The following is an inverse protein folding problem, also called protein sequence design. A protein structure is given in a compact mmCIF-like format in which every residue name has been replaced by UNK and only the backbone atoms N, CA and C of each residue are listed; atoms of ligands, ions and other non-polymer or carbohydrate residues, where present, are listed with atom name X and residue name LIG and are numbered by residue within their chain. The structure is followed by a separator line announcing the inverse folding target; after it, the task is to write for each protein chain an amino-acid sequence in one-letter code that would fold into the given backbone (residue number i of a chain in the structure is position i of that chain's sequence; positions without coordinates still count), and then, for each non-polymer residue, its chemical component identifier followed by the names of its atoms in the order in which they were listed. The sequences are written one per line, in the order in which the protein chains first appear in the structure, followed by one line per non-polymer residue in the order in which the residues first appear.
data_IF_485553078912
#
_entry.id   IF_485553078912
#
_cell.length_a   1.000
_cell.length_b   1.000
_cell.length_c   1.000
_cell.angle_alpha   90.00
_cell.angle_beta   90.00
_cell.angle_gamma   90.00
#
_symmetry.space_group_name_H-M   'P 1'
#
loop_
_entity.id
_entity.type
_entity.pdbx_description
1 polymer ?
#
# COMPACT_ATOMS: atom_id res chain seq x y z
N UNK A 1 -19.36 -47.93 -37.90
CA UNK A 1 -19.44 -46.53 -38.03
C UNK A 1 -20.09 -45.91 -36.87
N UNK A 2 -19.82 -45.87 -35.51
CA UNK A 2 -18.93 -45.03 -34.97
C UNK A 2 -19.61 -43.18 -35.03
N UNK A 3 -20.99 -42.80 -34.82
CA UNK A 3 -21.87 -41.49 -34.35
C UNK A 3 -22.28 -41.66 -33.34
N UNK A 4 -21.84 -41.96 -32.14
CA UNK A 4 -21.90 -41.53 -30.99
C UNK A 4 -21.35 -40.91 -30.11
N UNK A 5 -19.89 -40.57 -30.46
CA UNK A 5 -18.76 -40.33 -29.61
C UNK A 5 -18.68 -38.66 -29.55
N UNK A 6 -19.33 -37.78 -30.73
CA UNK A 6 -18.80 -36.78 -31.56
C UNK A 6 -20.09 -35.25 -31.20
N UNK A 7 -20.81 -35.81 -30.62
CA UNK A 7 -22.35 -34.80 -29.85
C UNK A 7 -22.33 -34.09 -29.24
N UNK A 8 -21.22 -35.17 -27.97
CA UNK A 8 -21.00 -34.60 -26.23
C UNK A 8 -20.29 -33.05 -25.87
N UNK A 9 -19.27 -32.91 -26.99
CA UNK A 9 -18.59 -31.74 -27.24
C UNK A 9 -19.10 -30.43 -27.53
N UNK A 10 -20.72 -30.16 -28.29
CA UNK A 10 -20.43 -28.84 -28.38
C UNK A 10 -21.55 -28.31 -27.66
N UNK A 11 -21.90 -28.74 -26.27
CA UNK A 11 -22.57 -28.02 -25.06
C UNK A 11 -21.99 -28.84 -24.03
N UNK A 12 -20.76 -28.28 -23.57
CA UNK A 12 -20.25 -28.29 -22.23
C UNK A 12 -21.52 -27.66 -21.25
N UNK A 13 -22.60 -27.86 -20.60
CA UNK A 13 -22.99 -27.02 -19.52
C UNK A 13 -22.53 -26.61 -18.84
N UNK A 14 -22.61 -25.11 -18.15
CA UNK A 14 -21.87 -24.34 -17.18
C UNK A 14 -21.95 -25.34 -16.09
N UNK A 15 -21.09 -26.23 -15.46
CA UNK A 15 -20.45 -26.96 -14.35
C UNK A 15 -20.69 -25.96 -13.06
N UNK A 16 -21.66 -26.03 -12.21
CA UNK A 16 -21.29 -25.44 -10.87
C UNK A 16 -19.88 -24.99 -10.04
N UNK A 17 -18.93 -25.93 -10.67
CA UNK A 17 -17.44 -25.94 -9.96
C UNK A 17 -17.73 -26.44 -8.28
N UNK A 18 -16.29 -26.17 -8.15
CA UNK A 18 -16.23 -26.51 -6.66
C UNK A 18 -17.02 -25.48 -6.49
N UNK A 19 -17.83 -26.08 -4.92
CA UNK A 19 -18.49 -25.04 -3.93
C UNK A 19 -17.18 -24.00 -3.11
N UNK A 20 -18.09 -22.94 -2.66
CA UNK A 20 -16.83 -22.38 -2.19
C UNK A 20 -16.76 -22.44 -0.47
N UNK A 21 -15.56 -22.24 0.57
CA UNK A 21 -15.75 -22.53 1.87
C UNK A 21 -16.27 -21.46 2.07
N UNK A 22 -16.47 -20.30 1.70
CA UNK A 22 -16.76 -18.67 2.69
C UNK A 22 -17.61 -18.56 1.64
N UNK A 23 -18.82 -17.86 2.48
CA UNK A 23 -20.10 -17.21 2.36
C UNK A 23 -20.10 -15.63 2.22
N UNK A 24 -21.28 -15.43 1.77
CA UNK A 24 -20.65 -13.95 0.81
C UNK A 24 -20.85 -12.84 2.42
N UNK A 25 -21.44 -13.33 2.99
CA UNK A 25 -21.17 -12.16 4.58
C UNK A 25 -20.06 -12.75 5.13
N UNK A 26 -19.18 -13.68 5.20
CA UNK A 26 -17.57 -13.61 5.34
C UNK A 26 -17.16 -12.83 4.22
N UNK A 27 -17.47 -12.84 3.30
CA UNK A 27 -16.26 -11.87 1.86
C UNK A 27 -17.03 -10.72 2.55
N UNK A 28 -18.00 -9.99 3.15
CA UNK A 28 -18.33 -8.67 3.54
C UNK A 28 -17.39 -8.31 4.36
N UNK A 29 -17.53 -9.01 5.36
CA UNK A 29 -16.76 -8.61 6.63
C UNK A 29 -15.36 -8.68 6.61
N UNK A 30 -14.63 -9.85 5.76
CA UNK A 30 -13.20 -9.48 5.18
C UNK A 30 -12.70 -8.36 4.62
N UNK A 31 -13.79 -8.13 3.22
CA UNK A 31 -13.67 -6.53 3.03
C UNK A 31 -14.09 -5.27 3.67
N UNK A 32 -14.72 -5.47 4.87
CA UNK A 32 -15.05 -4.16 5.67
C UNK A 32 -13.43 -4.13 6.72
N UNK A 33 -13.71 -5.38 6.96
CA UNK A 33 -11.95 -5.20 8.46
C UNK A 33 -10.90 -4.77 7.63
N UNK A 34 -10.24 -5.17 6.18
CA UNK A 34 -9.35 -4.84 5.39
C UNK A 34 -9.52 -3.54 5.05
N UNK A 35 -10.77 -2.68 4.89
CA UNK A 35 -10.60 -1.70 4.42
C UNK A 35 -10.65 -0.33 5.93
N UNK A 36 -11.10 -1.11 6.61
CA UNK A 36 -11.13 -0.59 8.19
C UNK A 36 -9.74 -0.62 8.59
N UNK A 37 -8.96 -1.44 8.51
CA UNK A 37 -7.43 -1.80 8.97
C UNK A 37 -6.73 -2.03 7.71
N UNK A 38 -6.10 -1.13 6.67
CA UNK A 38 -5.21 -1.41 5.64
C UNK A 38 -3.99 -2.47 6.07
N UNK A 39 -3.38 -2.37 7.15
CA UNK A 39 -2.61 -2.79 7.76
C UNK A 39 -2.53 -3.99 7.89
N UNK A 40 -3.85 -4.46 8.32
CA UNK A 40 -3.63 -6.10 8.73
C UNK A 40 -3.50 -7.54 7.44
N UNK A 41 -2.62 -8.09 7.94
CA UNK A 41 -2.37 -8.93 6.83
C UNK A 41 -2.99 -10.13 6.48
N UNK A 42 -3.05 -10.41 5.60
CA UNK A 42 -4.32 -11.75 5.52
C UNK A 42 -4.48 -12.73 6.40
N UNK A 43 -3.13 -13.26 7.14
CA UNK A 43 -3.08 -13.92 7.90
C UNK A 43 -3.72 -13.77 9.13
N UNK A 44 -3.71 -12.37 9.95
CA UNK A 44 -4.28 -12.09 10.65
C UNK A 44 -6.00 -11.71 10.48
N UNK A 45 -5.94 -11.71 9.21
CA UNK A 45 -7.66 -11.76 8.86
C UNK A 45 -8.20 -12.93 9.01
N UNK A 46 -7.45 -14.06 8.47
CA UNK A 46 -7.33 -15.36 8.57
C UNK A 46 -7.80 -15.95 9.62
N UNK A 47 -6.94 -15.62 11.01
CA UNK A 47 -7.25 -16.17 11.90
C UNK A 47 -8.05 -15.39 12.70
N UNK A 48 -8.84 -14.35 12.60
CA UNK A 48 -9.70 -13.72 13.10
C UNK A 48 -11.43 -14.22 12.43
N UNK A 49 -11.50 -14.44 11.16
CA UNK A 49 -12.70 -13.86 10.71
C UNK A 49 -13.03 -15.52 10.04
N UNK A 50 -12.05 -16.29 9.53
CA UNK A 50 -11.78 -17.49 8.62
C UNK A 50 -11.10 -18.24 9.25
N UNK A 51 -11.17 -19.06 10.43
CA UNK A 51 -9.73 -20.35 10.64
C UNK A 51 -9.47 -20.83 9.54
N UNK A 52 -10.93 -21.55 9.24
CA UNK A 52 -10.95 -22.91 8.90
C UNK A 52 -10.35 -22.84 7.14
N UNK A 53 -10.04 -21.43 6.42
CA UNK A 53 -9.51 -21.67 5.57
C UNK A 53 -8.34 -21.05 4.90
N UNK A 54 -7.60 -21.08 4.09
CA UNK A 54 -6.47 -21.16 3.76
C UNK A 54 -6.58 -19.84 3.73
N UNK A 55 -5.09 -18.86 3.62
CA UNK A 55 -4.76 -17.71 3.94
C UNK A 55 -4.75 -17.27 2.10
N UNK A 56 -4.95 -18.06 1.27
CA UNK A 56 -4.82 -17.39 0.22
C UNK A 56 -6.15 -17.74 -0.43
N UNK A 57 -7.24 -18.46 0.58
CA UNK A 57 -8.46 -17.69 0.03
C UNK A 57 -8.99 -16.31 0.18
N UNK A 58 -8.51 -16.25 1.71
CA UNK A 58 -9.05 -14.51 2.14
C UNK A 58 -8.03 -13.76 0.79
N UNK A 59 -6.76 -14.10 0.36
CA UNK A 59 -6.06 -12.83 -0.50
C UNK A 59 -7.11 -12.93 -1.52
N UNK A 60 -7.75 -14.34 -2.07
CA UNK A 60 -8.25 -14.43 -3.50
C UNK A 60 -9.87 -13.46 -2.85
N UNK A 61 -11.00 -13.65 -1.82
CA UNK A 61 -11.41 -12.77 -1.57
C UNK A 61 -11.51 -11.06 -1.80
N UNK A 62 -10.49 -10.79 -1.12
CA UNK A 62 -10.05 -9.39 -0.92
C UNK A 62 -9.55 -8.72 -2.41
N UNK A 63 -9.35 -9.75 -3.47
CA UNK A 63 -8.89 -9.37 -5.12
C UNK A 63 -9.99 -9.45 -5.51
N UNK A 64 -11.12 -10.02 -5.05
CA UNK A 64 -12.40 -10.24 -5.90
C UNK A 64 -13.33 -8.53 -5.57
N UNK A 65 -12.72 -8.30 -4.23
CA UNK A 65 -13.82 -7.32 -3.48
C UNK A 65 -12.99 -6.15 -4.36
N UNK A 66 -12.36 -6.24 -5.16
CA UNK A 66 -11.37 -5.18 -5.42
C UNK A 66 -10.10 -4.40 -4.80
N UNK A 67 -9.79 -5.31 -3.87
CA UNK A 67 -8.33 -5.32 -2.72
C UNK A 67 -6.99 -5.56 -3.27
N UNK A 68 -5.94 -4.65 -3.42
CA UNK A 68 -4.74 -5.53 -3.72
C UNK A 68 -3.45 -4.90 -2.46
N UNK A 69 -2.85 -5.90 -2.49
CA UNK A 69 -1.38 -5.51 -1.39
C UNK A 69 -0.63 -5.05 -1.99
N UNK A 70 -0.44 -3.83 -1.49
CA UNK A 70 0.63 -3.12 -2.16
C UNK A 70 1.73 -2.69 -1.07
N UNK A 71 2.79 -2.27 -1.01
CA UNK A 71 3.95 -1.63 -0.43
C UNK A 71 3.35 0.23 0.02
N UNK A 72 3.04 0.39 1.19
CA UNK A 72 2.72 1.57 1.60
C UNK A 72 4.02 2.60 0.89
N UNK A 73 3.52 4.17 1.12
CA UNK A 73 4.49 5.27 0.61
C UNK A 73 5.06 5.32 2.26
N UNK A 74 6.27 5.64 2.46
CA UNK A 74 6.52 6.16 3.34
C UNK A 74 7.10 7.94 3.32
N UNK A 75 6.28 8.71 4.07
CA UNK A 75 6.37 10.49 4.18
C UNK A 75 6.15 10.60 5.57
N UNK A 76 6.40 11.48 5.85
CA UNK A 76 6.22 12.23 7.57
C UNK A 76 4.89 12.91 7.17
N UNK A 77 4.06 12.74 8.39
CA UNK A 77 2.76 13.25 8.24
C UNK A 77 2.72 14.73 8.29
N UNK A 78 2.14 15.29 7.63
CA UNK A 78 1.69 16.89 7.48
C UNK A 78 0.52 16.88 8.33
N UNK A 79 0.72 17.88 9.24
CA UNK A 79 -0.32 18.81 9.76
C UNK A 79 -0.93 20.07 9.08
N UNK A 80 -1.88 19.97 8.84
CA UNK A 80 -2.54 22.04 8.26
C UNK A 80 -1.69 22.24 8.46
N UNK A 81 -0.85 22.75 9.23
CA UNK A 81 0.08 23.82 9.70
C UNK A 81 1.37 23.91 8.67
N UNK A 82 1.61 22.51 9.00
CA UNK A 82 2.61 21.93 8.38
C UNK A 82 2.73 22.19 6.32
N UNK A 83 1.61 22.42 6.05
CA UNK A 83 1.27 22.17 4.48
C UNK A 83 0.82 23.79 4.16
N UNK A 84 0.75 24.50 5.35
CA UNK A 84 -0.05 25.80 4.77
C UNK A 84 1.42 26.41 4.87
N UNK A 85 2.64 26.24 5.58
CA UNK A 85 4.22 27.10 5.47
C UNK A 85 4.49 26.18 4.33
N UNK A 86 4.67 25.00 4.50
CA UNK A 86 5.35 23.91 2.91
C UNK A 86 4.39 25.26 1.50
N UNK A 87 3.56 25.39 1.72
CA UNK A 87 2.77 26.08 0.47
C UNK A 87 2.99 27.63 0.33
N UNK A 88 3.19 27.96 1.45
CA UNK A 88 3.65 29.58 1.85
C UNK A 88 5.36 29.72 1.22
N UNK A 89 6.23 28.67 1.65
CA UNK A 89 7.14 29.21 1.21
C UNK A 89 7.31 28.36 -0.03
N UNK A 90 6.88 27.56 -0.77
CA UNK A 90 7.07 27.25 -2.21
C UNK A 90 6.67 28.48 -3.01
N UNK A 91 5.49 28.60 -2.66
CA UNK A 91 4.81 29.75 -3.73
C UNK A 91 5.49 31.09 -4.09
N UNK A 92 6.71 31.87 -2.19
CA UNK A 92 7.04 32.74 -2.36
C UNK A 92 8.34 32.47 -2.63
N UNK A 93 8.89 31.72 -3.39
CA UNK A 93 9.97 31.46 -4.06
C UNK A 93 9.61 30.63 -5.79
N UNK A 94 8.55 30.74 -5.62
CA UNK A 94 8.29 29.94 -7.47
C UNK A 94 8.69 30.79 -8.13
N UNK A 95 9.01 32.19 -8.76
CA UNK A 95 9.23 33.00 -9.48
C UNK A 95 10.93 33.42 -8.76
N UNK A 96 11.83 33.04 -8.11
CA UNK A 96 12.90 33.09 -8.08
C UNK A 96 14.24 32.93 -8.95
N UNK A 97 14.51 33.51 -9.72
CA UNK A 97 15.70 33.77 -10.30
C UNK A 97 16.79 32.68 -10.07
N UNK A 98 17.43 31.93 -10.80
CA UNK A 98 18.58 30.99 -10.70
C UNK A 98 19.71 31.86 -9.67
N UNK A 99 20.19 32.70 -10.21
CA UNK A 99 21.09 33.77 -9.87
C UNK A 99 21.06 33.69 -8.24
N UNK A 100 19.61 33.52 -7.40
CA UNK A 100 19.02 33.72 -6.09
C UNK A 100 19.29 32.46 -5.62
N UNK A 101 19.35 31.36 -6.28
CA UNK A 101 19.47 29.93 -5.87
C UNK A 101 21.28 29.60 -5.59
N UNK A 102 21.89 30.13 -6.39
CA UNK A 102 23.18 30.21 -6.82
C UNK A 102 23.86 30.78 -5.18
N UNK A 103 22.99 31.68 -4.12
CA UNK A 103 23.25 32.10 -2.83
C UNK A 103 23.12 31.25 -1.95
N UNK A 104 21.88 30.01 -2.40
CA UNK A 104 21.55 29.39 -0.94
C UNK A 104 22.49 28.38 -0.92
N UNK A 105 23.39 28.32 0.63
CA UNK A 105 23.80 27.10 1.33
C UNK A 105 22.85 25.44 1.51
N UNK A 106 22.71 24.99 1.10
CA UNK A 106 21.85 24.08 1.70
C UNK A 106 22.79 23.24 2.68
N UNK A 107 22.61 22.54 3.74
CA UNK A 107 22.98 21.92 5.16
C UNK A 107 21.99 21.35 5.82
N UNK A 108 22.55 19.77 6.08
CA UNK A 108 21.51 18.44 6.50
C UNK A 108 22.57 17.44 6.72
N UNK A 109 21.82 16.81 7.67
CA UNK A 109 22.42 15.80 8.99
C UNK A 109 21.98 13.94 8.10
N UNK A 110 22.65 13.24 7.71
CA UNK A 110 22.23 12.19 7.18
C UNK A 110 22.71 11.44 8.25
N UNK A 111 21.93 10.35 9.27
CA UNK A 111 21.87 9.32 9.08
C UNK A 111 21.83 7.86 8.86
N UNK A 112 22.78 7.05 8.72
CA UNK A 112 22.20 5.79 8.20
C UNK A 112 22.52 4.85 8.87
N UNK A 113 21.21 4.04 8.72
CA UNK A 113 21.08 2.34 9.61
C UNK A 113 21.09 1.32 8.58
N UNK A 114 21.50 0.30 9.46
CA UNK A 114 21.83 -0.94 8.72
C UNK A 114 20.05 -1.72 8.42
N UNK A 115 19.22 -1.99 7.39
CA UNK A 115 17.94 -1.78 7.32
C UNK A 115 17.65 -3.72 7.85
N UNK A 116 16.84 -3.88 8.62
CA UNK A 116 16.62 -5.22 9.11
C UNK A 116 15.32 -5.41 8.91
N UNK A 117 14.29 -4.57 8.64
CA UNK A 117 13.42 -4.47 7.85
C UNK A 117 12.29 -5.38 6.82
N UNK A 118 11.63 -6.63 7.61
CA UNK A 118 9.92 -7.04 6.67
C UNK A 118 10.01 -5.89 5.68
N UNK A 119 9.45 -5.85 4.85
CA UNK A 119 8.63 -5.19 3.81
C UNK A 119 7.28 -4.65 4.23
N UNK A 120 6.68 -3.52 5.03
CA UNK A 120 5.59 -3.78 5.40
C UNK A 120 3.99 -4.03 4.33
N UNK A 121 2.71 -4.20 4.28
CA UNK A 121 2.20 -3.93 3.72
C UNK A 121 0.87 -4.20 3.82
N UNK A 122 0.32 -3.52 3.10
CA UNK A 122 -1.70 -3.24 3.02
C UNK A 122 -2.49 -3.37 2.22
N UNK A 123 -3.61 -3.50 2.59
CA UNK A 123 -4.81 -3.58 1.34
C UNK A 123 -5.17 -2.11 0.91
N UNK A 124 -5.36 -1.93 -0.17
CA UNK A 124 -5.86 -0.34 -0.40
C UNK A 124 -6.83 -1.14 -2.02
N UNK A 125 -7.73 -0.59 -1.99
CA UNK A 125 -8.77 -0.45 -3.50
C UNK A 125 -8.03 -0.05 -4.51
N UNK A 126 -7.85 -0.93 -5.69
CA UNK A 126 -7.46 -0.96 -6.97
C UNK A 126 -8.04 0.62 -7.98
N UNK A 127 -9.13 0.74 -7.09
CA UNK A 127 -9.98 1.57 -7.92
C UNK A 127 -10.02 2.98 -6.97
N UNK A 128 -9.90 4.13 -7.82
CA UNK A 128 -10.48 5.23 -6.26
C UNK A 128 -9.71 5.52 -4.99
N UNK A 129 -8.35 5.32 -5.38
CA UNK A 129 -7.91 5.49 -3.90
C UNK A 129 -6.46 5.87 -4.53
N UNK A 130 -5.62 6.79 -3.56
CA UNK A 130 -4.56 7.14 -4.20
C UNK A 130 -3.17 6.31 -2.74
N UNK A 131 -2.00 6.49 -3.23
CA UNK A 131 -0.73 5.41 -2.77
C UNK A 131 -0.55 7.10 -1.82
N UNK A 132 -0.84 8.12 -1.91
CA UNK A 132 -0.42 9.59 -0.83
C UNK A 132 -2.11 9.37 0.18
N UNK A 133 -3.07 8.87 0.01
CA UNK A 133 -4.04 8.92 1.25
C UNK A 133 -3.51 8.47 2.14
N UNK A 134 -3.55 9.56 3.74
CA UNK A 134 -3.10 9.80 4.96
C UNK A 134 -3.66 7.88 5.36
N UNK A 135 -4.28 7.16 5.31
CA UNK A 135 -4.60 6.23 5.79
C UNK A 135 -4.01 4.93 5.21
N UNK A 136 -2.88 5.15 4.09
CA UNK A 136 -2.34 4.35 3.42
C UNK A 136 -0.66 4.87 3.50
N UNK A 137 -0.26 6.01 4.36
CA UNK A 137 1.19 6.10 4.65
C UNK A 137 1.67 5.70 5.65
N UNK A 138 2.65 5.27 5.62
CA UNK A 138 3.43 4.89 7.02
C UNK A 138 4.12 5.90 7.30
N UNK A 139 4.35 6.51 8.45
CA UNK A 139 5.41 7.51 8.70
C UNK A 139 6.59 7.10 8.56
N UNK A 140 7.56 8.42 8.01
CA UNK A 140 9.01 8.01 7.87
C UNK A 140 9.89 8.17 8.94
N UNK A 141 9.42 7.59 9.92
CA UNK A 141 10.02 7.75 11.56
C UNK A 141 11.69 6.73 11.62
N UNK A 142 12.43 7.63 12.30
CA UNK A 142 13.50 6.79 12.50
C UNK A 142 13.67 5.57 13.12
N UNK A 143 13.82 4.18 12.72
CA UNK A 143 13.93 3.46 13.43
C UNK A 143 14.60 3.00 14.77
N UNK A 144 14.50 2.63 16.16
CA UNK A 144 15.51 2.08 17.01
C UNK A 144 16.63 1.80 16.22
N UNK A 145 17.90 1.98 16.59
CA UNK A 145 19.22 1.34 16.41
C UNK A 145 20.25 2.12 16.62
N UNK A 146 21.92 1.00 16.37
CA UNK A 146 22.73 1.79 15.48
C UNK A 146 22.90 2.58 14.72
N UNK A 147 23.71 4.08 14.74
CA UNK A 147 23.76 4.84 13.93
C UNK A 147 25.17 5.52 13.21
N UNK A 148 25.43 5.65 11.99
CA UNK A 148 26.53 6.48 11.26
C UNK A 148 26.24 7.62 11.27
N UNK A 149 26.11 8.86 11.46
CA UNK A 149 25.84 9.87 11.14
C UNK A 149 27.06 10.60 10.21
N UNK A 150 26.53 11.59 9.43
CA UNK A 150 27.61 12.89 8.63
C UNK A 150 26.46 13.90 8.38
N UNK A 151 27.45 14.95 8.74
CA UNK A 151 26.68 16.10 8.33
C UNK A 151 27.38 16.52 6.67
N UNK A 152 26.49 17.34 5.81
CA UNK A 152 26.56 17.34 4.52
C UNK A 152 26.29 18.83 4.32
N UNK A 153 27.51 19.97 4.24
CA UNK A 153 26.81 21.21 3.30
C UNK A 153 26.92 21.37 1.68
N UNK A 154 26.30 21.88 0.56
CA UNK A 154 26.25 21.92 -0.27
C UNK A 154 25.69 23.37 -0.93
N UNK A 155 26.73 23.73 -2.02
CA UNK A 155 26.19 25.16 -3.03
C UNK A 155 26.63 24.89 -4.24
N UNK A 156 26.08 25.63 -4.76
CA UNK A 156 25.89 26.11 -6.39
C UNK A 156 25.05 25.53 -7.27
N UNK A 157 24.11 25.70 -7.33
CA UNK A 157 22.52 24.94 -7.47
C UNK A 157 22.08 25.70 -9.01
#
# INVERSE_FOLDING_TARGET
MEFRHAMHRLYDEEHSGRPRVTHANTDQNLYEASRKYPFLSAVDLQKELTPTCSVDTVRNRLKQKGLKCRTPARKPFLTQFHRQMRYAYAHSKLHWPVSEWHRVVISDEKIFRPSIWIAQRLYRPIQGSNRFDEQYLVHSSNPVGGRLRFTLCMDGF
#
